data_IF_191956512414
#
_entry.id   IF_191956512414
#
_cell.length_a   1.000
_cell.length_b   1.000
_cell.length_c   1.000
_cell.angle_alpha   90.00
_cell.angle_beta   90.00
_cell.angle_gamma   90.00
#
_symmetry.space_group_name_H-M   'P 1'
#
loop_
_entity.id
_entity.type
_entity.pdbx_description
1 polymer ?
#
# COMPACT_ATOMS: atom_id res chain seq x y z
N UNK A 1 12.12 17.09 -25.25
CA UNK A 1 12.01 15.77 -23.92
C UNK A 1 13.52 15.23 -24.50
N UNK A 2 14.62 15.24 -23.82
CA UNK A 2 16.03 14.99 -24.29
C UNK A 2 15.90 13.54 -22.89
N UNK A 3 16.45 12.53 -23.81
CA UNK A 3 16.87 11.17 -22.75
C UNK A 3 17.89 12.09 -22.45
N UNK A 4 18.32 11.64 -21.24
CA UNK A 4 19.67 11.73 -20.55
C UNK A 4 20.54 10.32 -20.24
N UNK A 5 21.52 9.92 -20.71
CA UNK A 5 22.36 9.03 -21.11
C UNK A 5 22.45 8.49 -19.28
N UNK A 6 21.95 7.61 -18.50
CA UNK A 6 22.70 7.27 -16.97
C UNK A 6 21.36 7.74 -15.98
N UNK A 7 20.46 8.13 -16.29
CA UNK A 7 19.32 8.21 -15.55
C UNK A 7 18.79 7.01 -15.69
N UNK A 8 19.10 6.53 -14.46
CA UNK A 8 17.75 5.48 -14.10
C UNK A 8 16.26 5.45 -13.13
N UNK A 9 15.29 4.86 -14.69
CA UNK A 9 14.36 5.54 -14.41
C UNK A 9 12.98 5.08 -16.07
N UNK A 10 11.87 3.92 -15.75
CA UNK A 10 11.51 3.92 -17.31
C UNK A 10 10.45 4.94 -17.24
N UNK A 11 10.47 5.49 -16.75
CA UNK A 11 9.22 6.68 -16.43
C UNK A 11 9.70 8.21 -16.44
N UNK A 12 9.00 9.10 -16.91
CA UNK A 12 9.76 11.00 -16.91
C UNK A 12 8.46 11.18 -16.18
N UNK A 13 8.24 11.69 -15.24
CA UNK A 13 7.58 12.98 -14.43
C UNK A 13 7.64 14.04 -15.07
N UNK A 14 6.27 14.64 -15.50
CA UNK A 14 6.55 16.39 -16.07
C UNK A 14 6.10 16.91 -14.23
N UNK A 15 7.07 17.71 -14.00
CA UNK A 15 7.01 18.55 -13.07
C UNK A 15 7.30 20.19 -13.47
N UNK A 16 6.29 20.80 -12.89
CA UNK A 16 6.79 22.39 -12.78
C UNK A 16 7.36 23.09 -11.71
N UNK A 17 7.58 22.24 -10.66
CA UNK A 17 7.71 22.51 -8.92
C UNK A 17 8.61 23.39 -8.76
N UNK A 18 9.52 23.82 -10.12
CA UNK A 18 10.79 24.41 -9.73
C UNK A 18 10.41 25.83 -11.10
N UNK A 19 9.33 25.86 -11.43
CA UNK A 19 9.30 27.21 -12.37
C UNK A 19 8.20 27.90 -11.54
N UNK A 20 8.59 29.45 -11.73
CA UNK A 20 8.08 30.22 -11.11
C UNK A 20 6.32 29.96 -11.35
N UNK A 21 5.34 30.15 -10.38
CA UNK A 21 4.03 29.63 -10.42
C UNK A 21 3.93 28.03 -11.14
N UNK A 22 4.83 27.44 -10.91
CA UNK A 22 5.00 26.15 -11.03
C UNK A 22 3.76 25.24 -10.19
N UNK A 23 2.89 24.82 -10.65
CA UNK A 23 2.21 23.68 -10.05
C UNK A 23 2.92 22.21 -9.11
N UNK A 24 2.80 22.10 -8.04
CA UNK A 24 3.56 20.86 -7.54
C UNK A 24 2.00 19.96 -7.44
N UNK A 25 1.98 19.07 -8.20
CA UNK A 25 1.09 18.23 -8.67
C UNK A 25 0.98 17.47 -7.19
N UNK A 26 0.82 17.85 -5.76
CA UNK A 26 1.34 16.90 -4.90
C UNK A 26 1.62 15.58 -5.46
N UNK A 27 1.27 14.76 -4.36
CA UNK A 27 1.57 12.97 -5.23
C UNK A 27 0.04 12.34 -5.82
N UNK A 28 -0.72 12.69 -6.86
CA UNK A 28 -1.73 12.52 -7.37
C UNK A 28 -2.04 10.97 -7.62
N UNK A 29 -3.28 10.26 -6.55
CA UNK A 29 -3.45 8.78 -6.81
C UNK A 29 -4.62 8.49 -8.56
N UNK A 30 -3.66 7.48 -9.00
CA UNK A 30 -4.34 7.19 -9.82
C UNK A 30 -5.54 6.29 -10.04
N UNK A 31 -6.95 6.75 -10.02
CA UNK A 31 -8.12 6.09 -10.13
C UNK A 31 -8.47 5.22 -11.13
N UNK A 32 -7.89 3.78 -11.16
CA UNK A 32 -8.12 3.21 -12.59
C UNK A 32 -9.01 3.13 -13.26
N UNK A 33 -10.59 2.90 -12.51
CA UNK A 33 -11.83 3.11 -13.48
C UNK A 33 -12.63 4.47 -12.21
N UNK A 34 -12.61 5.32 -12.57
CA UNK A 34 -13.20 6.23 -11.76
C UNK A 34 -15.20 5.92 -11.20
N UNK A 35 -15.66 5.62 -12.76
CA UNK A 35 -16.85 5.21 -12.91
C UNK A 35 -17.67 4.02 -12.30
N UNK A 36 -16.48 3.22 -11.62
CA UNK A 36 -16.86 1.76 -11.22
C UNK A 36 -16.85 1.81 -9.99
N UNK A 37 -17.03 2.65 -9.11
CA UNK A 37 -17.01 2.86 -7.68
C UNK A 37 -17.76 2.36 -6.69
N UNK A 38 -19.11 1.85 -7.17
CA UNK A 38 -19.99 1.12 -6.43
C UNK A 38 -19.76 0.04 -5.37
N UNK A 39 -20.15 0.23 -3.77
CA UNK A 39 -19.49 -0.81 -3.06
C UNK A 39 -18.46 -1.66 -3.25
N UNK A 40 -17.57 -1.49 -4.31
CA UNK A 40 -16.24 -2.86 -4.12
C UNK A 40 -15.43 -2.17 -2.95
N UNK A 41 -14.60 -3.33 -2.61
CA UNK A 41 -13.56 -2.95 -1.71
C UNK A 41 -12.46 -2.38 -2.60
N UNK A 42 -12.07 -1.47 -1.88
CA UNK A 42 -10.85 -0.64 -2.73
C UNK A 42 -9.47 -1.43 -2.41
N UNK A 43 -8.67 -1.49 -3.59
CA UNK A 43 -7.23 -2.36 -3.09
C UNK A 43 -6.15 -0.81 -3.97
N UNK A 44 -5.51 -0.66 -2.85
CA UNK A 44 -4.61 0.28 -3.41
C UNK A 44 -3.17 -0.57 -3.92
N UNK A 45 -2.41 -0.06 -4.59
CA UNK A 45 -0.92 -0.61 -5.35
C UNK A 45 -0.17 0.82 -5.83
N UNK A 46 1.01 0.87 -6.06
CA UNK A 46 1.92 1.22 -6.65
C UNK A 46 2.00 1.98 -8.27
N UNK A 47 1.96 2.98 -7.89
CA UNK A 47 1.70 3.75 -9.28
C UNK A 47 0.62 3.29 -10.47
N UNK A 48 0.60 4.19 -11.11
CA UNK A 48 -0.37 4.45 -12.29
C UNK A 48 -0.61 2.98 -12.80
N UNK A 49 0.54 2.69 -13.54
CA UNK A 49 0.25 1.27 -14.29
C UNK A 49 0.36 0.44 -13.91
N UNK A 50 0.54 -0.29 -12.49
CA UNK A 50 0.26 -0.97 -11.55
C UNK A 50 -1.10 -1.55 -11.32
N UNK A 51 -1.88 -0.07 -11.14
CA UNK A 51 -3.26 -0.31 -11.05
C UNK A 51 -4.30 -0.05 -12.02
N UNK A 52 -3.47 0.01 -13.57
CA UNK A 52 -4.32 -0.38 -14.05
C UNK A 52 -4.11 -1.81 -15.14
N UNK A 53 -2.96 -2.62 -14.53
CA UNK A 53 -2.91 -3.48 -15.07
C UNK A 53 -3.66 -4.28 -13.90
N UNK A 54 -3.60 -4.07 -12.74
CA UNK A 54 -4.49 -4.98 -11.19
C UNK A 54 -5.59 -5.09 -12.16
N UNK A 55 -6.42 -3.78 -12.42
CA UNK A 55 -8.12 -3.44 -12.47
C UNK A 55 -8.64 -4.56 -13.64
N UNK A 56 -7.53 -4.79 -14.64
CA UNK A 56 -7.72 -5.60 -16.01
C UNK A 56 -8.15 -6.77 -15.59
N UNK A 57 -7.37 -7.75 -14.37
CA UNK A 57 -7.56 -8.47 -13.78
C UNK A 57 -8.88 -9.06 -11.97
N UNK A 58 -8.63 -7.95 -11.39
CA UNK A 58 -9.34 -7.87 -10.41
C UNK A 58 -10.59 -6.74 -10.51
N UNK A 59 -11.89 -7.16 -11.57
CA UNK A 59 -12.74 -6.36 -11.85
C UNK A 59 -13.77 -6.40 -10.36
N UNK A 60 -13.74 -6.85 -9.52
CA UNK A 60 -14.46 -6.81 -7.99
C UNK A 60 -14.07 -6.13 -6.91
N UNK A 61 -12.84 -5.10 -7.49
CA UNK A 61 -12.19 -4.43 -6.84
C UNK A 61 -12.23 -2.87 -6.97
N UNK A 62 -12.41 -2.07 -6.57
CA UNK A 62 -11.90 -0.84 -7.02
C UNK A 62 -10.20 -0.30 -6.92
N UNK A 63 -9.59 -0.37 -7.92
CA UNK A 63 -8.46 -0.11 -7.88
C UNK A 63 -7.59 1.22 -8.00
N UNK A 64 -6.93 1.55 -6.59
CA UNK A 64 -6.38 3.14 -6.91
C UNK A 64 -4.72 2.85 -6.57
N UNK A 65 -3.98 3.06 -7.57
CA UNK A 65 -2.82 3.48 -8.08
C UNK A 65 -1.70 4.77 -7.06
N UNK A 66 -1.05 4.73 -5.87
CA UNK A 66 0.12 5.73 -5.11
C UNK A 66 1.39 5.20 -5.33
N UNK A 67 1.48 6.33 -6.42
CA UNK A 67 2.61 6.87 -7.18
C UNK A 67 3.95 7.30 -6.27
N UNK A 68 3.16 7.44 -4.90
CA UNK A 68 4.45 8.05 -4.11
C UNK A 68 4.25 6.89 -2.63
N UNK A 69 4.96 5.27 -2.90
CA UNK A 69 4.41 4.67 -1.66
C UNK A 69 4.96 5.16 -0.51
N UNK A 70 6.05 6.06 -0.41
CA UNK A 70 6.48 6.04 1.22
C UNK A 70 5.78 7.69 1.77
N UNK A 71 4.58 8.24 1.11
CA UNK A 71 3.57 8.81 1.00
C UNK A 71 2.52 8.38 1.95
N UNK A 72 1.85 8.30 3.15
CA UNK A 72 0.88 7.69 3.82
C UNK A 72 -0.90 8.85 3.25
N UNK A 73 -0.84 8.56 1.92
CA UNK A 73 -1.93 9.50 1.41
C UNK A 73 -2.81 9.22 1.69
N UNK A 74 -4.00 10.21 2.73
CA UNK A 74 -5.00 10.67 3.38
C UNK A 74 -6.25 10.19 2.25
N UNK A 75 -6.23 10.86 0.97
CA UNK A 75 -6.91 10.72 0.12
C UNK A 75 -7.20 8.75 -0.33
N UNK A 76 -6.76 8.13 0.10
CA UNK A 76 -6.73 6.65 -0.06
C UNK A 76 -7.39 6.07 0.78
N UNK A 77 -7.23 6.54 2.05
CA UNK A 77 -8.22 6.26 3.00
C UNK A 77 -9.87 7.17 3.33
N UNK A 78 -9.99 8.03 2.29
CA UNK A 78 -11.01 8.83 1.71
C UNK A 78 -11.76 7.72 1.37
N UNK A 79 -10.90 7.77 -0.41
CA UNK A 79 -11.67 6.54 -1.08
C UNK A 79 -12.22 5.50 -0.60
N UNK A 80 -11.24 4.84 0.82
CA UNK A 80 -11.50 3.32 1.14
C UNK A 80 -13.20 3.59 2.03
N UNK A 81 -13.10 5.21 2.13
CA UNK A 81 -14.17 5.12 3.49
C UNK A 81 -15.53 4.00 3.61
N UNK A 82 -15.98 3.83 4.78
CA UNK A 82 -16.83 2.70 4.79
C UNK A 82 -16.85 1.33 3.73
N UNK A 83 -16.01 1.26 3.12
CA UNK A 83 -15.48 0.18 1.95
C UNK A 83 -13.96 -0.99 3.04
N UNK A 84 -14.24 -2.10 2.50
CA UNK A 84 -12.85 -2.59 3.07
C UNK A 84 -11.91 -2.07 2.18
N UNK A 85 -10.78 -2.28 2.72
CA UNK A 85 -9.53 -1.59 2.28
C UNK A 85 -7.83 -2.53 1.89
N UNK A 86 -7.96 -2.99 0.99
CA UNK A 86 -6.71 -3.82 0.66
C UNK A 86 -5.47 -3.62 0.05
N UNK A 87 -4.00 -3.50 0.73
CA UNK A 87 -2.88 -3.08 0.58
C UNK A 87 -2.05 -3.75 -0.17
N UNK A 88 -1.97 -3.69 -1.46
CA UNK A 88 -0.85 -4.73 -2.52
C UNK A 88 0.41 -3.42 -2.94
N UNK A 89 1.22 -3.03 -1.84
CA UNK A 89 2.54 -2.73 -1.99
C UNK A 89 3.36 -3.68 -2.69
N UNK A 90 4.22 -3.69 -2.98
CA UNK A 90 5.63 -4.23 -4.10
C UNK A 90 6.19 -5.14 -2.44
N UNK A 91 6.61 -6.64 -2.84
CA UNK A 91 7.46 -6.89 -2.08
C UNK A 91 8.37 -7.06 -0.85
N UNK A 92 8.75 -5.28 -1.86
CA UNK A 92 10.05 -4.65 -1.10
C UNK A 92 9.42 -4.29 0.48
N UNK A 93 7.91 -3.97 0.53
CA UNK A 93 7.47 -3.33 1.70
C UNK A 93 8.11 -4.11 2.82
N UNK A 94 8.68 -5.40 2.78
CA UNK A 94 8.55 -6.10 3.75
C UNK A 94 10.54 -6.11 4.48
N UNK A 95 11.07 -5.04 3.21
CA UNK A 95 12.53 -5.05 3.22
C UNK A 95 12.67 -3.95 3.38
N UNK A 96 12.56 -2.95 3.07
CA UNK A 96 12.53 -1.59 2.83
C UNK A 96 11.30 -1.00 4.24
N UNK A 97 12.18 -0.28 5.34
CA UNK A 97 11.75 0.34 6.14
C UNK A 97 10.69 1.54 6.18
N UNK A 98 10.83 1.98 4.84
CA UNK A 98 10.36 3.34 4.37
C UNK A 98 9.31 3.11 3.89
N UNK A 99 8.90 2.06 3.10
CA UNK A 99 7.97 1.33 2.78
C UNK A 99 6.94 0.89 4.00
N UNK A 100 7.76 0.35 4.78
CA UNK A 100 6.85 -0.66 5.60
C UNK A 100 6.20 0.60 6.72
N UNK A 101 7.26 1.62 6.98
CA UNK A 101 6.43 2.73 8.06
C UNK A 101 5.39 3.50 6.96
N UNK A 102 5.29 3.68 5.75
CA UNK A 102 4.44 3.98 5.15
C UNK A 102 2.75 3.45 5.11
N UNK A 103 3.14 2.30 5.00
CA UNK A 103 2.11 1.22 4.83
C UNK A 103 1.49 1.17 6.30
N UNK A 104 2.49 1.38 7.40
CA UNK A 104 2.19 1.42 8.98
C UNK A 104 0.91 2.90 9.10
N UNK A 105 1.62 3.66 8.44
CA UNK A 105 0.72 5.13 8.67
C UNK A 105 -0.01 5.27 8.15
N UNK A 106 -0.24 4.53 7.02
CA UNK A 106 -1.69 4.79 6.31
C UNK A 106 -2.84 3.78 6.85
N UNK A 107 -2.16 2.56 7.34
CA UNK A 107 -3.05 1.60 8.76
C UNK A 107 -3.35 2.76 9.73
N UNK A 108 -2.66 3.46 10.60
CA UNK A 108 -2.82 4.58 11.58
C UNK A 108 -3.96 5.42 11.36
N UNK A 109 -3.69 6.27 9.44
CA UNK A 109 -4.67 7.31 9.22
C UNK A 109 -6.21 6.35 9.23
N UNK A 110 -6.07 5.56 8.53
CA UNK A 110 -7.56 4.26 8.29
C UNK A 110 -8.21 4.80 9.57
N UNK A 111 -7.54 4.26 11.11
CA UNK A 111 -8.14 3.77 12.13
C UNK A 111 -8.51 5.14 12.64
N UNK A 112 -7.83 5.87 12.61
CA UNK A 112 -8.04 7.66 12.79
C UNK A 112 -9.62 7.95 12.54
N UNK A 113 -9.55 7.98 10.78
CA UNK A 113 -11.08 8.04 9.96
C UNK A 113 -11.92 6.82 10.34
N UNK A 114 -11.65 5.62 11.06
CA UNK A 114 -12.76 4.76 11.16
C UNK A 114 -13.40 5.07 12.87
N UNK A 115 -12.76 6.02 13.80
CA UNK A 115 -13.19 6.72 14.38
C UNK A 115 -13.46 7.62 14.58
N UNK A 116 -13.38 8.53 13.94
CA UNK A 116 -13.85 10.02 13.62
C UNK A 116 -15.20 9.63 12.79
N UNK A 117 -15.49 8.74 12.02
CA UNK A 117 -16.62 8.68 10.92
C UNK A 117 -17.70 7.53 11.46
N UNK A 118 -17.38 6.56 12.48
CA UNK A 118 -18.18 5.77 12.80
C UNK A 118 -18.35 4.43 12.45
N UNK A 119 -17.30 3.54 11.44
CA UNK A 119 -16.77 2.60 11.00
C UNK A 119 -15.98 1.32 11.22
N UNK A 120 -16.04 -0.47 10.82
CA UNK A 120 -14.99 -0.81 11.35
C UNK A 120 -14.95 -1.74 9.87
N UNK A 121 -14.38 -1.23 8.97
CA UNK A 121 -14.02 -1.71 7.66
C UNK A 121 -13.34 -2.56 7.40
N UNK A 122 -12.95 -3.85 7.11
CA UNK A 122 -11.66 -4.63 7.25
C UNK A 122 -10.16 -4.01 6.34
N UNK A 123 -9.02 -3.66 6.90
CA UNK A 123 -8.08 -3.56 6.60
C UNK A 123 -7.20 -4.74 6.59
N UNK A 124 -6.97 -5.26 5.08
CA UNK A 124 -6.12 -6.64 4.69
C UNK A 124 -5.00 -6.00 4.14
N UNK A 125 -3.57 -6.95 3.95
CA UNK A 125 -2.58 -6.65 3.51
C UNK A 125 -2.35 -7.91 2.42
N UNK A 126 -2.57 -7.15 1.47
CA UNK A 126 -2.15 -8.84 -0.23
C UNK A 126 -0.71 -9.23 -0.16
N UNK A 127 -1.06 -10.35 -0.24
CA UNK A 127 0.44 -10.52 -0.13
C UNK A 127 0.15 -11.95 -1.24
N UNK A 128 1.67 -12.49 -1.94
CA UNK A 128 1.84 -13.08 -3.33
C UNK A 128 3.52 -13.54 -2.76
N UNK A 129 3.63 -14.94 -3.58
CA UNK A 129 5.02 -15.31 -3.97
C UNK A 129 6.00 -14.03 -3.87
N UNK A 130 6.79 -14.44 -3.07
CA UNK A 130 8.23 -13.66 -2.31
C UNK A 130 9.18 -13.54 -3.60
N UNK A 131 9.40 -14.10 -4.48
CA UNK A 131 10.02 -14.23 -6.30
C UNK A 131 9.78 -13.34 -6.69
N UNK A 132 8.25 -13.01 -7.00
CA UNK A 132 7.62 -11.67 -7.31
C UNK A 132 7.71 -10.31 -7.34
N UNK A 133 8.01 -9.71 -7.73
CA UNK A 133 7.95 -8.27 -7.34
C UNK A 133 6.71 -7.70 -7.12
N UNK A 134 5.98 -7.00 -7.82
CA UNK A 134 4.40 -6.39 -7.84
C UNK A 134 3.48 -7.43 -8.16
N UNK A 135 2.61 -6.48 -7.74
CA UNK A 135 0.97 -7.43 -8.01
C UNK A 135 0.62 -7.85 -9.59
N UNK A 136 1.20 -6.95 -10.35
CA UNK A 136 0.92 -6.41 -11.76
C UNK A 136 1.25 -7.66 -12.13
N UNK A 137 2.78 -8.19 -12.03
CA UNK A 137 3.43 -9.50 -12.45
C UNK A 137 2.55 -11.14 -11.78
N UNK A 138 2.50 -10.75 -10.60
CA UNK A 138 1.50 -11.58 -9.80
C UNK A 138 0.30 -11.89 -10.50
N UNK A 139 0.10 -11.14 -10.88
CA UNK A 139 -1.47 -11.57 -11.65
C UNK A 139 -1.31 -11.89 -13.10
N UNK A 140 -0.07 -11.35 -13.76
CA UNK A 140 -0.19 -11.79 -14.98
C UNK A 140 0.29 -13.34 -15.18
N UNK A 141 1.35 -13.76 -14.07
CA UNK A 141 1.52 -15.51 -13.85
C UNK A 141 0.57 -16.32 -12.84
N UNK A 142 -0.46 -15.33 -12.77
CA UNK A 142 -1.48 -16.03 -12.13
C UNK A 142 -1.03 -16.39 -10.74
N UNK A 143 -0.38 -16.40 -9.85
CA UNK A 143 0.12 -16.43 -8.55
C UNK A 143 -0.95 -16.16 -7.82
N UNK A 144 -0.99 -17.21 -6.55
CA UNK A 144 -1.93 -16.63 -5.58
C UNK A 144 -1.77 -15.51 -4.81
N UNK A 145 -3.17 -14.75 -5.05
CA UNK A 145 -3.39 -13.73 -3.76
C UNK A 145 -3.78 -14.02 -2.64
N UNK A 146 -3.00 -13.85 -1.71
CA UNK A 146 -2.99 -14.08 0.06
C UNK A 146 -3.35 -13.32 0.73
N UNK A 147 -4.07 -12.94 1.73
CA UNK A 147 -4.79 -12.09 2.41
C UNK A 147 -4.49 -12.17 4.26
N UNK A 148 -3.33 -10.71 4.46
CA UNK A 148 -3.13 -11.26 6.07
C UNK A 148 -3.25 -10.10 6.63
N UNK A 149 -3.93 -10.07 8.03
CA UNK A 149 -3.97 -9.21 8.62
C UNK A 149 -2.87 -8.38 9.45
N UNK A 150 -3.24 -7.07 9.79
CA UNK A 150 -2.10 -6.50 10.22
C UNK A 150 -1.00 -6.73 11.13
N UNK A 151 -1.22 -7.91 11.72
CA UNK A 151 -0.75 -8.78 13.20
C UNK A 151 -0.02 -9.22 12.19
N UNK A 152 -0.74 -10.61 11.46
CA UNK A 152 0.18 -11.51 10.76
C UNK A 152 1.32 -10.34 9.85
N UNK A 153 0.85 -9.55 8.80
CA UNK A 153 2.08 -8.79 8.25
C UNK A 153 3.20 -8.54 9.19
N UNK A 154 3.04 -8.09 10.20
CA UNK A 154 3.98 -7.34 10.94
C UNK A 154 5.18 -8.34 11.34
N UNK A 155 4.49 -9.73 11.65
CA UNK A 155 5.51 -11.14 11.88
C UNK A 155 6.34 -11.34 10.46
N UNK A 156 5.76 -10.60 9.30
CA UNK A 156 6.76 -11.18 8.62
C UNK A 156 7.47 -10.40 8.19
N UNK A 157 7.65 -8.93 9.01
CA UNK A 157 8.99 -7.82 8.30
C UNK A 157 10.27 -8.45 8.90
N UNK A 158 11.12 -7.94 8.06
CA UNK A 158 12.56 -7.63 8.74
C UNK A 158 12.68 -7.06 9.95
N UNK A 159 13.59 -7.19 11.07
CA UNK A 159 13.73 -6.48 12.37
C UNK A 159 13.50 -5.03 12.09
N UNK A 160 14.36 -4.11 11.14
CA UNK A 160 14.28 -3.06 10.61
C UNK A 160 12.93 -2.80 10.37
N UNK A 161 12.32 -2.80 9.74
CA UNK A 161 10.89 -2.76 9.05
C UNK A 161 10.09 -2.65 10.23
N UNK A 162 10.18 -4.17 11.24
CA UNK A 162 9.29 -3.92 12.46
C UNK A 162 9.22 -2.79 13.31
N UNK A 163 10.30 -2.31 13.72
CA UNK A 163 10.23 -1.47 13.95
C UNK A 163 10.14 0.56 13.70
N UNK A 164 10.27 0.26 12.25
CA UNK A 164 9.79 1.58 12.12
C UNK A 164 8.75 1.44 11.01
N UNK A 165 7.47 0.31 11.32
CA UNK A 165 6.21 -0.16 11.27
C UNK A 165 5.05 0.27 13.00
N UNK A 166 6.07 -0.50 13.84
CA UNK A 166 6.23 -0.31 14.98
C UNK A 166 6.33 1.36 15.75
N UNK A 167 6.82 2.15 15.33
CA UNK A 167 6.10 3.37 15.28
C UNK A 167 5.00 4.41 15.25
N UNK A 168 4.67 3.48 14.14
CA UNK A 168 3.31 4.47 13.60
C UNK A 168 1.96 3.64 13.88
N UNK A 169 2.07 2.67 14.61
CA UNK A 169 1.17 1.52 15.42
C UNK A 169 0.73 1.08 16.86
N UNK A 170 -0.20 1.48 17.52
CA UNK A 170 -0.41 0.84 18.45
C UNK A 170 0.55 -0.13 20.01
N UNK A 171 0.58 0.11 20.80
CA UNK A 171 1.21 -0.96 21.76
C UNK A 171 -0.04 -2.14 21.38
N UNK A 172 -0.88 -2.02 21.31
CA UNK A 172 -1.78 -3.38 21.27
C UNK A 172 -1.56 -4.15 19.85
N UNK A 173 -1.12 -3.35 18.89
CA UNK A 173 -1.15 -4.09 17.32
C UNK A 173 0.55 -4.96 17.58
N UNK A 174 1.27 -4.29 18.28
CA UNK A 174 3.05 -4.76 18.81
C UNK A 174 2.73 -5.68 19.53
N UNK A 175 1.97 -5.85 20.65
CA UNK A 175 1.47 -6.89 21.56
C UNK A 175 1.29 -8.23 20.81
N UNK A 176 -0.17 -7.75 20.07
CA UNK A 176 -0.39 -8.93 19.07
C UNK A 176 0.36 -9.82 18.44
N UNK A 177 1.33 -8.83 17.54
CA UNK A 177 2.43 -9.36 17.10
C UNK A 177 3.59 -9.87 17.59
N UNK A 178 3.93 -9.49 18.55
CA UNK A 178 5.13 -10.14 19.62
C UNK A 178 4.42 -11.52 20.53
N UNK A 179 3.60 -11.80 20.75
CA UNK A 179 2.74 -12.64 21.62
C UNK A 179 2.97 -14.18 21.38
N UNK A 180 3.02 -13.96 20.23
CA UNK A 180 3.46 -15.26 19.17
C UNK A 180 4.69 -15.37 18.78
N UNK A 181 5.99 -14.58 18.55
CA UNK A 181 7.15 -15.41 18.68
C UNK A 181 7.69 -16.00 19.39
N UNK A 182 7.58 -15.42 21.24
CA UNK A 182 8.00 -16.31 22.19
C UNK A 182 6.91 -17.72 22.60
N UNK A 183 6.31 -18.53 21.68
CA UNK A 183 5.82 -19.56 21.62
C UNK A 183 6.46 -20.61 20.71
N UNK A 184 7.64 -19.95 20.07
CA UNK A 184 7.98 -20.72 19.02
C UNK A 184 9.45 -21.02 18.97
N UNK A 185 9.74 -20.31 20.47
CA UNK A 185 11.43 -20.45 20.87
C UNK A 185 11.44 -21.26 22.08
N UNK A 186 10.60 -21.82 22.32
CA UNK A 186 10.60 -23.07 23.37
C UNK A 186 9.30 -24.38 22.98
N UNK A 187 10.10 -24.91 22.06
CA UNK A 187 9.75 -26.09 21.49
C UNK A 187 11.11 -26.82 20.97
#
# INVERSE_FOLDING_TARGET
MKYIEGRSGNYVWLSSAKERMGCGPGSPLHHARPGDCLDKPVLVTEGALKAATTQRFLTDRYIVGNSGVATAHGEIVKTARRKPLEIAFDNDSYTNPQVARALAALVRLRRSDEVRYNYNEKVRIVTWDRSIKGIDEALLTRALLQYLTVSEWLKQLSPECFDQAGEQLSLQDRKEAAGRLRYESIQ
#
